data_IF_609529369064
#
_entry.id   IF_609529369064
#
_cell.length_a   1.000
_cell.length_b   1.000
_cell.length_c   1.000
_cell.angle_alpha   90.00
_cell.angle_beta   90.00
_cell.angle_gamma   90.00
#
_symmetry.space_group_name_H-M   'P 1'
#
loop_
_entity.id
_entity.type
_entity.pdbx_description
1 polymer ?
#
# COMPACT_ATOMS: atom_id res chain seq x y z
N UNK A 1 -31.76 -14.93 -10.08
CA UNK A 1 -32.43 -14.96 -11.33
C UNK A 1 -33.04 -16.36 -12.25
N UNK A 2 -33.99 -16.15 -12.56
CA UNK A 2 -35.19 -17.88 -13.04
C UNK A 2 -34.06 -18.11 -14.34
N UNK A 3 -32.91 -17.77 -15.05
CA UNK A 3 -32.22 -18.69 -15.78
C UNK A 3 -31.07 -19.11 -15.17
N UNK A 4 -30.38 -19.23 -14.07
CA UNK A 4 -29.64 -19.37 -13.58
C UNK A 4 -27.90 -19.27 -13.84
N UNK A 5 -27.99 -18.52 -14.60
CA UNK A 5 -26.77 -18.15 -15.43
C UNK A 5 -26.71 -16.28 -15.23
N UNK A 6 -25.24 -16.54 -15.15
CA UNK A 6 -25.01 -14.44 -15.58
C UNK A 6 -25.37 -14.24 -16.87
N UNK A 7 -26.08 -12.85 -16.61
CA UNK A 7 -26.48 -12.01 -17.92
C UNK A 7 -26.71 -10.92 -16.81
N UNK A 8 -27.01 -10.04 -17.97
CA UNK A 8 -27.47 -8.45 -18.31
C UNK A 8 -28.49 -8.45 -17.45
N UNK A 9 -29.38 -6.98 -16.93
CA UNK A 9 -29.88 -6.57 -16.48
C UNK A 9 -30.42 -5.18 -16.31
N UNK A 10 -31.29 -4.86 -16.85
CA UNK A 10 -31.47 -3.39 -16.92
C UNK A 10 -32.61 -3.43 -15.36
N UNK A 11 -32.14 -2.05 -15.28
CA UNK A 11 -32.65 -1.77 -13.81
C UNK A 11 -33.89 -0.43 -14.18
N UNK A 12 -34.86 -1.09 -13.91
CA UNK A 12 -36.48 -0.13 -14.09
C UNK A 12 -36.72 0.44 -13.00
N UNK A 13 -35.86 0.30 -11.58
CA UNK A 13 -36.09 1.48 -10.43
C UNK A 13 -34.75 1.29 -9.64
N UNK A 14 -34.58 2.37 -9.45
CA UNK A 14 -33.44 2.44 -8.17
C UNK A 14 -34.19 3.25 -6.92
N UNK A 15 -34.00 2.72 -5.41
CA UNK A 15 -34.82 3.45 -4.46
C UNK A 15 -33.31 3.45 -3.45
N UNK A 16 -33.15 4.65 -2.85
CA UNK A 16 -31.69 4.88 -1.84
C UNK A 16 -32.67 4.50 -0.55
N UNK A 17 -31.75 3.83 0.00
CA UNK A 17 -32.07 2.96 1.42
C UNK A 17 -30.49 2.99 2.21
N UNK A 18 -30.54 3.76 3.12
CA UNK A 18 -29.76 4.45 3.80
C UNK A 18 -28.22 4.81 2.92
N UNK A 19 -27.33 3.81 2.98
CA UNK A 19 -25.82 3.73 2.03
C UNK A 19 -26.16 2.52 0.92
N UNK A 20 -27.45 2.07 0.52
CA UNK A 20 -27.70 1.46 -0.27
C UNK A 20 -28.65 1.75 -0.64
N UNK A 21 -29.08 0.93 -1.94
CA UNK A 21 -30.03 0.71 -2.42
C UNK A 21 -30.99 -0.51 -2.99
N UNK A 22 -32.55 -0.23 -3.42
CA UNK A 22 -32.98 -1.45 -3.44
C UNK A 22 -33.19 -1.10 -5.32
N UNK A 23 -33.10 -2.45 -5.53
CA UNK A 23 -33.05 -2.32 -7.34
C UNK A 23 -33.83 -3.11 -7.49
N UNK A 24 -34.79 -2.69 -8.44
CA UNK A 24 -35.99 -3.53 -9.03
C UNK A 24 -35.57 -3.72 -10.77
N UNK A 25 -35.16 -4.88 -11.03
CA UNK A 25 -33.84 -5.42 -12.34
C UNK A 25 -35.17 -6.40 -13.49
N UNK A 26 -35.03 -6.17 -14.64
CA UNK A 26 -35.24 -7.00 -15.43
C UNK A 26 -34.10 -7.85 -16.18
N UNK A 27 -34.19 -8.91 -16.24
CA UNK A 27 -33.00 -10.11 -16.92
C UNK A 27 -33.45 -9.53 -18.54
N UNK A 28 -32.17 -9.44 -18.84
CA UNK A 28 -32.62 -9.73 -20.42
C UNK A 28 -32.52 -10.58 -21.37
N UNK A 29 -32.32 -11.77 -20.84
CA UNK A 29 -32.48 -12.82 -21.30
C UNK A 29 -33.88 -13.63 -21.22
N UNK A 30 -34.19 -13.41 -20.06
CA UNK A 30 -35.46 -13.94 -19.90
C UNK A 30 -36.86 -13.26 -19.40
N UNK A 31 -36.34 -11.86 -19.60
CA UNK A 31 -37.43 -10.74 -18.96
C UNK A 31 -37.81 -10.38 -17.65
N UNK A 32 -37.71 -11.66 -17.20
CA UNK A 32 -38.19 -11.82 -15.80
C UNK A 32 -37.78 -10.77 -14.67
N UNK A 33 -38.79 -9.87 -13.57
CA UNK A 33 -38.57 -9.11 -13.18
C UNK A 33 -38.52 -9.31 -11.70
N UNK A 34 -37.36 -8.99 -10.97
CA UNK A 34 -37.05 -9.31 -9.31
C UNK A 34 -37.18 -7.79 -8.72
N UNK A 35 -36.40 -8.47 -7.86
CA UNK A 35 -35.69 -6.66 -6.71
C UNK A 35 -34.17 -7.82 -6.10
N UNK A 36 -33.11 -6.70 -6.23
CA UNK A 36 -32.53 -6.95 -5.44
C UNK A 36 -31.86 -5.81 -4.44
N UNK A 37 -31.31 -6.11 -3.23
CA UNK A 37 -30.99 -5.05 -1.81
C UNK A 37 -29.86 -5.07 -1.93
N UNK A 38 -29.37 -4.10 -2.44
CA UNK A 38 -27.76 -3.82 -2.02
C UNK A 38 -27.66 -2.88 -0.78
N UNK A 39 -26.91 -3.65 -0.01
CA UNK A 39 -26.47 -3.04 1.55
C UNK A 39 -24.92 -3.06 1.14
N UNK A 40 -24.63 -2.11 1.18
CA UNK A 40 -22.72 -2.04 1.63
C UNK A 40 -22.39 -2.49 2.93
N UNK A 41 -21.43 -3.44 3.12
CA UNK A 41 -20.59 -3.49 4.51
C UNK A 41 -20.63 -2.26 5.55
N UNK A 42 -20.75 -2.41 6.47
CA UNK A 42 -20.11 -1.00 7.39
C UNK A 42 -19.31 -1.06 7.60
N UNK A 43 -18.95 0.21 7.71
CA UNK A 43 -17.17 0.50 7.57
C UNK A 43 -16.71 0.49 8.74
N UNK A 44 -15.55 -0.16 8.98
CA UNK A 44 -14.29 -0.43 10.19
C UNK A 44 -13.15 0.17 10.40
N UNK A 45 -12.77 0.74 11.39
CA UNK A 45 -11.94 1.49 12.00
C UNK A 45 -10.81 -0.07 12.35
N UNK A 46 -9.50 -0.02 11.61
CA UNK A 46 -8.55 -0.11 11.58
C UNK A 46 -7.33 -0.05 12.11
N UNK A 47 -6.85 -0.33 13.01
CA UNK A 47 -5.39 0.60 13.67
C UNK A 47 -4.44 0.12 12.88
N UNK A 48 -3.43 0.73 11.83
CA UNK A 48 -2.24 0.40 11.21
C UNK A 48 -1.48 1.20 12.08
N UNK A 49 -0.08 0.61 12.21
CA UNK A 49 1.68 0.70 12.51
C UNK A 49 2.12 1.07 11.47
N UNK A 50 2.12 2.50 10.77
CA UNK A 50 3.20 2.60 9.28
C UNK A 50 4.42 3.08 9.84
N UNK A 51 5.30 2.47 9.26
CA UNK A 51 6.58 2.62 9.60
C UNK A 51 8.16 3.21 8.48
N UNK A 52 8.62 4.48 8.59
CA UNK A 52 9.61 4.74 7.83
C UNK A 52 10.58 4.41 8.62
N UNK A 53 10.99 3.95 8.05
CA UNK A 53 12.84 4.01 8.74
C UNK A 53 12.97 3.65 10.35
N UNK A 54 13.11 4.73 10.88
CA UNK A 54 13.17 4.58 12.78
C UNK A 54 12.12 5.07 13.10
N UNK A 55 11.13 5.88 12.30
CA UNK A 55 9.74 6.02 12.75
C UNK A 55 8.44 5.11 12.61
N UNK A 56 8.11 5.00 13.65
CA UNK A 56 6.26 4.35 13.45
C UNK A 56 5.37 4.81 14.02
N UNK A 57 4.75 5.55 13.47
CA UNK A 57 3.32 6.35 13.23
C UNK A 57 1.59 4.99 13.70
N UNK A 58 1.17 5.45 14.38
CA UNK A 58 -0.11 5.04 14.54
C UNK A 58 -1.47 5.68 13.75
N UNK A 59 -1.71 4.99 12.68
CA UNK A 59 -3.30 6.01 12.08
C UNK A 59 -4.32 4.90 11.87
N UNK A 60 -5.62 5.13 12.05
CA UNK A 60 -6.78 4.59 12.01
C UNK A 60 -7.47 4.76 10.77
N UNK A 61 -7.45 3.69 10.05
CA UNK A 61 -7.48 4.27 8.70
C UNK A 61 -9.38 2.88 8.67
N UNK A 62 -10.58 4.28 7.88
CA UNK A 62 -11.28 3.34 7.69
C UNK A 62 -11.95 2.60 6.46
N UNK A 63 -12.22 1.61 6.74
CA UNK A 63 -12.30 0.70 5.42
C UNK A 63 -13.54 -0.42 5.44
N UNK A 64 -14.26 -0.99 4.10
CA UNK A 64 -14.91 -1.98 4.00
C UNK A 64 -14.65 -3.14 5.29
N UNK A 65 -16.19 -3.61 5.91
CA UNK A 65 -16.04 -4.71 6.76
C UNK A 65 -15.61 -5.64 5.96
N UNK A 66 -15.78 -6.00 4.55
CA UNK A 66 -15.59 -7.51 3.89
C UNK A 66 -14.06 -6.84 3.02
N UNK A 67 -13.37 -5.93 2.83
CA UNK A 67 -12.18 -5.92 2.81
C UNK A 67 -11.29 -6.29 3.08
N UNK A 68 -10.45 -7.50 2.07
CA UNK A 68 -9.47 -8.35 2.59
C UNK A 68 -8.53 -7.22 2.55
N UNK A 69 -7.33 -7.85 3.69
CA UNK A 69 -6.16 -7.39 3.04
C UNK A 69 -4.93 -8.82 3.26
N UNK A 70 -3.84 -8.51 2.33
CA UNK A 70 -2.89 -9.81 2.22
C UNK A 70 -1.61 -9.04 2.31
N UNK A 71 -0.73 -9.96 3.17
CA UNK A 71 0.96 -9.52 3.11
C UNK A 71 1.63 -8.94 1.80
N UNK A 72 2.21 -7.82 1.67
CA UNK A 72 2.70 -7.52 0.09
C UNK A 72 1.59 -6.51 -0.31
N UNK A 73 0.32 -6.63 0.08
CA UNK A 73 0.07 -5.53 -0.74
C UNK A 73 0.59 -4.08 -0.47
N UNK A 74 0.23 -3.39 -1.33
CA UNK A 74 0.53 -1.79 -1.39
C UNK A 74 -0.46 -1.04 -1.52
N UNK A 75 -0.83 0.04 -0.37
CA UNK A 75 -1.68 0.91 -0.47
C UNK A 75 -0.85 2.16 -0.38
N UNK A 76 -2.00 3.40 -0.61
CA UNK A 76 -1.73 4.46 -0.09
C UNK A 76 -2.20 5.29 0.80
N UNK A 77 -1.61 6.12 1.39
CA UNK A 77 -1.91 6.96 2.69
C UNK A 77 -0.98 8.18 3.25
N UNK A 78 -1.61 9.14 2.52
CA UNK A 78 -0.93 10.74 3.11
C UNK A 78 0.36 10.86 1.75
N UNK A 79 -0.20 10.22 0.92
CA UNK A 79 0.66 10.89 -0.58
C UNK A 79 1.74 9.97 -0.66
N UNK A 80 1.86 8.69 0.24
CA UNK A 80 2.86 7.89 0.65
C UNK A 80 2.54 6.05 0.38
N UNK A 81 3.30 5.27 -0.32
CA UNK A 81 3.17 4.00 -0.72
C UNK A 81 3.73 3.22 0.57
N UNK A 82 2.80 2.32 0.92
CA UNK A 82 2.64 1.69 2.29
C UNK A 82 2.32 0.24 1.76
N UNK A 83 3.77 -0.68 2.29
CA UNK A 83 3.39 -2.08 2.02
C UNK A 83 3.36 -2.96 2.93
N UNK A 84 2.06 -3.51 2.97
CA UNK A 84 1.72 -4.67 4.20
C UNK A 84 2.29 -5.65 4.99
N UNK A 85 3.52 -5.56 5.65
CA UNK A 85 3.99 -6.15 6.67
C UNK A 85 3.64 -7.40 7.10
N UNK A 86 2.83 -7.01 7.95
CA UNK A 86 2.36 -8.10 8.93
C UNK A 86 1.03 -7.65 9.00
N UNK A 87 0.01 -8.77 9.36
CA UNK A 87 -1.57 -8.72 9.51
C UNK A 87 -1.73 -9.46 10.80
N UNK A 88 -2.09 -8.89 12.33
CA UNK A 88 -2.51 -9.49 13.43
C UNK A 88 -4.10 -9.31 13.63
N UNK A 89 -4.79 -10.76 14.07
CA UNK A 89 -6.40 -10.83 13.90
C UNK A 89 -6.19 -10.47 15.10
N UNK A 90 -7.89 -10.63 15.26
CA UNK A 90 -8.33 -10.15 16.58
C UNK A 90 -8.23 -11.05 17.63
N UNK A 91 -7.78 -12.75 17.20
CA UNK A 91 -7.41 -13.84 18.46
C UNK A 91 -6.09 -13.35 18.28
N UNK A 92 -4.99 -12.56 17.98
CA UNK A 92 -3.97 -12.63 18.27
C UNK A 92 -2.57 -13.52 17.42
N UNK A 93 -3.07 -13.77 16.22
CA UNK A 93 -2.45 -14.24 15.88
C UNK A 93 -1.65 -13.50 14.26
N UNK A 94 -0.68 -14.01 13.73
CA UNK A 94 0.19 -13.32 12.51
C UNK A 94 -0.71 -14.13 11.22
N UNK A 95 -1.29 -13.50 10.39
CA UNK A 95 -2.09 -14.57 9.08
C UNK A 95 -1.26 -13.48 7.91
N UNK A 96 -1.11 -14.41 6.81
CA UNK A 96 -1.20 -13.85 5.45
C UNK A 96 -1.79 -12.79 4.74
N UNK A 97 -3.64 -13.57 5.29
CA UNK A 97 -4.37 -12.62 5.16
C UNK A 97 -5.62 -12.42 5.50
N UNK A 98 -6.88 -11.44 5.86
CA UNK A 98 -7.64 -11.78 6.55
C UNK A 98 -8.61 -10.54 6.04
N UNK A 99 -9.23 -10.83 6.17
CA UNK A 99 -11.01 -9.76 5.88
C UNK A 99 -10.85 -8.60 6.76
N UNK A 100 -11.22 -7.55 6.92
CA UNK A 100 -11.20 -6.12 7.86
C UNK A 100 -12.20 -6.43 9.26
N UNK A 101 -12.70 -7.29 9.26
CA UNK A 101 -13.80 -7.70 10.02
C UNK A 101 -12.83 -8.50 11.29
N UNK A 102 -11.69 -9.13 10.96
CA UNK A 102 -11.15 -10.41 11.79
C UNK A 102 -9.59 -9.73 11.96
N UNK A 103 -9.44 -8.26 11.81
CA UNK A 103 -8.05 -7.80 12.09
C UNK A 103 -8.29 -6.91 13.25
N UNK A 104 -7.42 -7.19 13.64
CA UNK A 104 -6.97 -6.19 14.97
C UNK A 104 -5.74 -5.05 14.85
N UNK A 105 -5.26 -5.88 13.95
CA UNK A 105 -3.72 -4.43 13.44
C UNK A 105 -3.59 -4.82 12.30
N UNK A 106 -2.81 -3.71 11.47
CA UNK A 106 -2.08 -4.06 10.09
C UNK A 106 -0.52 -3.17 10.74
N UNK A 107 0.46 -4.28 10.19
CA UNK A 107 1.64 -3.29 9.88
C UNK A 107 2.04 -2.78 8.83
N UNK A 108 2.71 -1.87 8.26
CA UNK A 108 3.01 -1.65 6.74
C UNK A 108 3.79 -0.82 6.76
N UNK A 109 5.21 -0.91 5.79
CA UNK A 109 6.18 -0.11 5.81
C UNK A 109 6.32 0.19 4.76
N UNK A 110 6.87 1.78 4.16
CA UNK A 110 7.20 2.63 3.41
C UNK A 110 7.99 2.40 2.42
N UNK A 111 7.24 1.99 1.19
CA UNK A 111 7.83 1.49 -0.33
C UNK A 111 8.35 2.32 -1.19
N UNK A 112 7.99 3.74 -1.39
CA UNK A 112 8.27 4.32 -2.18
C UNK A 112 9.60 5.07 -1.84
N UNK A 113 10.26 4.86 -1.03
CA UNK A 113 11.32 5.52 -0.64
C UNK A 113 12.47 4.61 -0.03
N UNK A 114 13.86 4.77 -0.26
CA UNK A 114 14.75 4.16 0.32
C UNK A 114 16.22 4.57 0.90
N UNK A 115 16.74 4.17 2.03
CA UNK A 115 17.55 4.33 2.54
C UNK A 115 19.10 4.02 2.27
N UNK A 116 20.10 5.06 1.72
CA UNK A 116 21.17 4.45 1.03
C UNK A 116 22.29 4.87 1.77
N UNK A 117 23.03 4.35 2.48
CA UNK A 117 23.95 4.63 3.58
C UNK A 117 25.24 5.27 2.29
N UNK A 118 25.59 6.63 2.98
CA UNK A 118 26.81 7.09 2.31
C UNK A 118 28.10 6.74 3.20
N UNK A 119 29.18 6.82 2.39
CA UNK A 119 30.26 6.91 3.03
C UNK A 119 31.06 8.56 2.41
N UNK A 120 31.58 9.31 3.15
CA UNK A 120 31.45 10.62 2.74
C UNK A 120 33.33 10.87 3.23
N UNK A 121 34.12 11.05 2.19
CA UNK A 121 35.45 11.21 2.29
C UNK A 121 35.96 12.24 2.31
N UNK A 122 36.95 12.71 2.99
CA UNK A 122 37.80 14.27 2.91
C UNK A 122 39.08 14.14 3.34
N UNK A 123 39.56 14.29 2.54
CA UNK A 123 41.26 13.54 2.91
C UNK A 123 41.36 12.29 3.26
N UNK A 124 41.86 12.09 4.65
CA UNK A 124 42.10 10.43 4.96
C UNK A 124 40.96 10.37 6.44
N UNK A 125 39.89 11.63 6.43
CA UNK A 125 38.83 11.81 7.29
C UNK A 125 37.52 10.66 6.37
N UNK A 126 36.93 9.96 7.13
CA UNK A 126 35.88 9.31 6.52
C UNK A 126 34.57 9.07 7.72
N UNK A 127 33.06 9.77 7.08
CA UNK A 127 31.50 9.92 8.25
C UNK A 127 30.93 8.59 7.15
N UNK A 128 30.09 8.15 8.31
CA UNK A 128 29.03 7.70 7.95
C UNK A 128 27.84 8.35 7.74
N UNK A 129 27.17 8.59 6.63
CA UNK A 129 25.99 9.10 6.33
C UNK A 129 24.94 8.51 6.10
N UNK A 130 23.79 8.92 5.87
CA UNK A 130 22.38 8.32 5.10
C UNK A 130 21.33 9.14 4.34
N UNK A 131 20.90 8.99 2.95
CA UNK A 131 19.89 9.55 2.60
C UNK A 131 18.63 9.30 2.11
N UNK A 132 17.80 9.32 1.86
CA UNK A 132 16.51 9.00 1.86
C UNK A 132 16.18 9.52 0.67
N UNK A 133 15.93 8.61 -0.64
CA UNK A 133 15.49 8.71 -1.59
C UNK A 133 14.48 7.71 -2.37
N UNK A 134 14.10 8.43 -3.91
CA UNK A 134 12.76 7.23 -4.26
C UNK A 134 13.41 6.24 -4.65
N UNK A 135 12.49 5.05 -4.39
CA UNK A 135 13.35 3.81 -5.16
C UNK A 135 14.12 3.54 -6.49
N UNK A 136 13.27 4.37 -7.61
CA UNK A 136 14.04 3.86 -8.97
C UNK A 136 14.93 5.40 -9.23
N UNK A 137 15.39 6.19 -7.65
CA UNK A 137 16.97 6.83 -7.80
C UNK A 137 18.02 5.96 -8.38
N UNK A 138 18.63 6.68 -9.59
CA UNK A 138 20.07 6.10 -9.95
C UNK A 138 21.29 6.99 -9.63
N UNK A 139 22.17 6.19 -9.32
CA UNK A 139 23.02 6.66 -8.61
C UNK A 139 24.47 6.30 -10.06
N UNK A 140 25.10 7.27 -10.63
CA UNK A 140 26.07 7.01 -11.40
C UNK A 140 27.55 7.70 -10.79
N UNK A 141 28.83 6.27 -11.23
CA UNK A 141 30.00 6.78 -10.12
C UNK A 141 30.56 8.21 -11.42
N UNK A 142 31.40 9.33 -10.71
CA UNK A 142 32.15 10.16 -10.81
C UNK A 142 31.08 11.08 -11.64
N UNK A 143 29.61 11.01 -11.03
CA UNK A 143 28.55 12.35 -11.04
C UNK A 143 28.41 12.97 -9.42
N UNK A 144 28.52 14.14 -9.88
CA UNK A 144 28.72 14.77 -8.37
C UNK A 144 27.12 14.61 -7.79
N UNK A 145 26.65 14.95 -6.54
CA UNK A 145 25.04 15.17 -6.08
C UNK A 145 25.53 16.01 -4.59
N UNK A 146 24.99 16.59 -3.89
CA UNK A 146 24.65 17.42 -3.30
C UNK A 146 24.06 16.54 -2.10
N UNK A 147 24.97 17.21 -0.78
CA UNK A 147 24.30 16.60 0.07
C UNK A 147 24.90 17.63 1.61
N UNK A 148 24.04 18.52 2.49
CA UNK A 148 24.09 18.85 3.89
C UNK A 148 25.06 20.65 3.35
N UNK A 149 24.43 20.70 2.12
CA UNK A 149 24.97 22.11 1.05
C UNK A 149 26.34 21.94 1.06
N UNK A 150 26.69 20.88 0.80
CA UNK A 150 28.26 20.62 0.29
C UNK A 150 28.56 19.77 -1.10
N UNK A 151 29.06 20.31 -1.99
CA UNK A 151 28.84 18.81 -3.01
C UNK A 151 30.02 17.81 -3.52
N UNK A 152 29.66 16.31 -3.37
CA UNK A 152 30.05 15.64 -3.65
C UNK A 152 30.39 14.53 -4.63
N UNK A 153 31.74 14.06 -5.42
CA UNK A 153 31.49 13.10 -6.31
C UNK A 153 31.52 11.81 -5.84
N UNK A 154 30.48 10.93 -6.42
CA UNK A 154 30.19 9.95 -6.24
C UNK A 154 31.57 8.90 -6.69
N UNK A 155 32.06 8.15 -5.82
CA UNK A 155 33.73 7.25 -6.24
C UNK A 155 32.87 5.81 -6.69
N UNK A 156 32.30 5.45 -6.27
CA UNK A 156 32.06 4.08 -5.88
C UNK A 156 30.64 3.87 -5.32
N UNK A 157 29.80 2.94 -5.65
CA UNK A 157 29.00 2.53 -5.27
C UNK A 157 29.08 0.94 -5.16
N UNK A 158 28.05 0.68 -3.95
CA UNK A 158 28.73 -0.59 -3.41
C UNK A 158 27.14 -1.47 -3.42
N UNK A 159 26.62 -2.38 -4.28
CA UNK A 159 25.37 -3.16 -4.25
C UNK A 159 25.99 -4.67 -3.15
N UNK A 160 24.82 -5.18 -3.06
CA UNK A 160 24.44 -6.38 -2.58
C UNK A 160 25.51 -7.46 -3.28
N UNK A 161 25.56 -7.13 -4.69
CA UNK A 161 26.46 -7.80 -5.71
C UNK A 161 27.78 -7.73 -6.02
N UNK A 162 28.26 -6.27 -4.96
CA UNK A 162 29.49 -6.30 -5.26
C UNK A 162 29.21 -4.82 -5.22
N UNK A 163 31.10 -3.96 -6.02
CA UNK A 163 31.37 -2.39 -6.26
C UNK A 163 31.05 -2.25 -7.96
N UNK A 164 30.00 -1.62 -8.12
CA UNK A 164 29.63 -0.98 -9.61
C UNK A 164 29.73 0.12 -9.47
N UNK A 165 29.63 0.67 -11.14
CA UNK A 165 29.78 2.05 -11.56
C UNK A 165 28.22 2.55 -11.41
N UNK A 166 27.21 1.94 -12.26
CA UNK A 166 25.62 2.83 -11.78
C UNK A 166 24.92 1.56 -11.10
N UNK A 167 24.18 2.14 -10.23
CA UNK A 167 23.16 1.26 -9.59
C UNK A 167 22.32 2.53 -9.15
N UNK A 168 20.97 1.38 -9.10
CA UNK A 168 19.78 1.92 -8.89
C UNK A 168 19.32 1.11 -7.58
N UNK A 169 18.30 2.00 -6.63
CA UNK A 169 18.11 1.93 -5.61
C UNK A 169 16.62 1.15 -5.47
#
# INVERSE_FOLDING_TARGET
>A
PACGELTGHEILREKPVGDGADFMLRCEACQHVHTVQFRPPPPRNIPFILTEGPKSERVVLVVDADEEFVVGDVFEEDEKLWKIHQIETTDERHVSSATATNIARITALRTDMVRVKLTLTRGEDSTADVIVVPQETTFTGSHLMEHNGETWRIRAIHTGAGRTLRGTV
#
